data_IF_069797476288
#
_entry.id   IF_069797476288
#
_cell.length_a   1.000
_cell.length_b   1.000
_cell.length_c   1.000
_cell.angle_alpha   90.00
_cell.angle_beta   90.00
_cell.angle_gamma   90.00
#
_symmetry.space_group_name_H-M   'P 1'
#
loop_
_entity.id
_entity.type
_entity.pdbx_description
1 polymer ?
#
# COMPACT_ATOMS: atom_id res chain seq x y z
N UNK A 1 14.90 6.02 -21.78
CA UNK A 1 15.57 6.47 -20.32
C UNK A 1 15.08 4.56 -19.91
N UNK A 2 16.06 3.69 -20.15
CA UNK A 2 16.40 2.52 -19.96
C UNK A 2 16.15 2.88 -18.15
N UNK A 3 15.31 1.55 -17.76
CA UNK A 3 15.29 1.02 -16.52
C UNK A 3 16.44 0.28 -16.28
N UNK A 4 17.05 0.36 -15.15
CA UNK A 4 18.45 -0.40 -14.72
C UNK A 4 17.88 -1.93 -13.97
N UNK A 5 16.87 -2.07 -14.27
CA UNK A 5 16.50 -3.47 -13.39
C UNK A 5 17.25 -4.87 -14.42
N UNK A 6 17.88 -5.84 -14.17
CA UNK A 6 18.43 -6.53 -14.58
C UNK A 6 17.27 -7.31 -15.33
N UNK A 7 17.20 -7.57 -16.42
CA UNK A 7 15.64 -7.72 -17.58
C UNK A 7 15.43 -8.96 -17.54
N UNK A 8 15.49 -10.49 -15.82
CA UNK A 8 15.37 -11.17 -16.17
C UNK A 8 14.68 -11.54 -14.26
N UNK A 9 14.27 -10.74 -13.74
CA UNK A 9 13.84 -10.43 -12.24
C UNK A 9 12.46 -10.50 -12.75
N UNK A 10 11.49 -11.86 -12.61
CA UNK A 10 9.76 -11.36 -12.74
C UNK A 10 9.53 -10.22 -11.31
N UNK A 11 10.22 -10.18 -10.13
CA UNK A 11 10.34 -8.71 -9.45
C UNK A 11 11.08 -8.14 -9.25
N UNK A 12 10.62 -6.70 -9.92
CA UNK A 12 11.52 -5.94 -9.76
C UNK A 12 11.57 -5.17 -8.43
N UNK A 13 10.18 -4.65 -8.36
CA UNK A 13 10.10 -3.76 -6.99
C UNK A 13 10.60 -4.26 -5.85
N UNK A 14 10.77 -5.49 -5.98
CA UNK A 14 11.90 -6.08 -4.56
C UNK A 14 13.18 -5.54 -4.76
N UNK A 15 13.68 -5.90 -6.58
CA UNK A 15 14.85 -5.31 -6.47
C UNK A 15 15.19 -4.38 -6.21
N UNK A 16 14.66 -3.21 -6.51
CA UNK A 16 14.87 -1.49 -5.92
C UNK A 16 15.05 -1.65 -4.77
N UNK A 17 13.74 -2.46 -3.94
CA UNK A 17 13.66 -2.21 -2.82
C UNK A 17 15.08 -2.72 -1.95
N UNK A 18 15.68 -4.41 -2.35
CA UNK A 18 16.72 -4.40 -1.95
C UNK A 18 18.41 -3.94 -2.17
N UNK A 19 18.21 -2.94 -3.15
CA UNK A 19 19.19 -2.16 -3.51
C UNK A 19 18.84 -0.93 -2.80
N UNK A 20 17.86 -0.45 -1.81
CA UNK A 20 17.55 0.73 -1.63
C UNK A 20 17.16 2.11 -2.31
N UNK A 21 17.03 1.43 -4.17
CA UNK A 21 16.94 2.59 -5.27
C UNK A 21 15.77 2.57 -5.28
N UNK A 22 15.08 4.10 -3.98
CA UNK A 22 13.74 4.57 -4.12
C UNK A 22 13.40 5.17 -5.37
N UNK A 23 13.93 6.08 -6.11
CA UNK A 23 14.26 6.95 -7.18
C UNK A 23 13.31 6.13 -7.74
N UNK A 24 13.80 5.34 -8.95
CA UNK A 24 13.23 4.03 -9.86
C UNK A 24 12.01 3.65 -9.20
N UNK A 25 11.94 3.46 -7.62
CA UNK A 25 11.06 2.67 -6.87
C UNK A 25 9.55 2.98 -7.23
N UNK A 26 9.59 4.41 -6.85
CA UNK A 26 8.71 5.31 -7.23
C UNK A 26 7.78 5.51 -8.50
N UNK A 27 9.20 5.54 -9.48
CA UNK A 27 8.02 5.28 -10.71
C UNK A 27 7.62 4.20 -11.37
N UNK A 28 8.22 3.18 -10.77
CA UNK A 28 7.39 1.74 -11.42
C UNK A 28 6.06 1.11 -10.45
N UNK A 29 6.26 2.18 -9.23
CA UNK A 29 5.18 1.24 -8.36
C UNK A 29 3.69 2.41 -8.80
N UNK A 30 3.82 3.27 -9.75
CA UNK A 30 2.78 3.38 -10.98
C UNK A 30 1.94 3.23 -11.75
N UNK A 31 2.90 1.57 -11.70
CA UNK A 31 2.11 0.93 -13.33
C UNK A 31 2.01 -0.58 -12.44
N UNK A 32 2.75 -0.77 -11.33
CA UNK A 32 2.96 -2.54 -10.76
C UNK A 32 2.24 -2.32 -9.84
N UNK A 33 1.92 -3.41 -9.13
CA UNK A 33 1.24 -4.10 -8.08
C UNK A 33 2.11 -4.00 -6.49
N UNK A 34 2.17 -2.99 -5.64
CA UNK A 34 2.81 -2.91 -4.64
C UNK A 34 2.69 -3.95 -3.35
N UNK A 35 1.58 -4.61 -3.64
CA UNK A 35 1.39 -5.88 -2.64
C UNK A 35 2.29 -7.43 -3.71
N UNK A 36 2.81 -7.32 -4.70
CA UNK A 36 3.13 -8.19 -5.27
C UNK A 36 4.35 -9.65 -4.35
N UNK A 37 3.99 -10.16 -4.58
CA UNK A 37 4.86 -11.45 -3.54
C UNK A 37 5.77 -11.49 -4.20
N UNK A 38 7.24 -11.69 -3.95
CA UNK A 38 8.61 -12.42 -4.16
C UNK A 38 8.15 -14.22 -3.84
N UNK A 39 8.90 -15.02 -5.06
CA UNK A 39 8.99 -16.25 -4.41
C UNK A 39 9.09 -16.76 -3.00
N UNK A 40 9.20 -15.96 -2.05
CA UNK A 40 9.41 -16.29 -0.54
C UNK A 40 8.38 -15.34 0.20
N UNK A 41 7.22 -15.27 -0.52
CA UNK A 41 5.81 -14.76 -0.23
C UNK A 41 6.21 -13.78 0.74
N UNK A 42 6.99 -12.59 0.55
CA UNK A 42 7.54 -11.20 1.23
C UNK A 42 7.19 -10.03 0.10
N UNK A 43 6.10 -9.18 0.71
CA UNK A 43 6.26 -8.26 -0.38
C UNK A 43 7.03 -7.00 -0.53
N UNK A 44 7.27 -6.00 -1.05
CA UNK A 44 8.50 -5.04 -1.28
C UNK A 44 8.38 -4.47 0.18
N UNK A 45 7.58 -4.12 0.75
CA UNK A 45 7.09 -3.62 2.42
C UNK A 45 8.12 -4.60 2.70
N UNK A 46 7.79 -5.54 3.22
CA UNK A 46 8.49 -6.87 4.10
C UNK A 46 9.94 -6.71 3.71
N UNK A 47 10.29 -6.56 2.26
CA UNK A 47 11.82 -6.69 2.35
C UNK A 47 12.35 -5.43 2.72
N UNK A 48 11.68 -4.45 2.48
CA UNK A 48 12.09 -2.66 2.84
C UNK A 48 12.77 -2.93 4.59
N UNK A 49 11.40 -3.21 5.26
CA UNK A 49 11.18 -3.45 6.72
C UNK A 49 12.29 -4.41 7.28
N UNK A 50 12.65 -5.74 6.97
CA UNK A 50 13.34 -6.60 6.77
C UNK A 50 15.10 -6.29 7.11
N UNK A 51 15.24 -5.57 5.57
CA UNK A 51 16.67 -4.37 5.39
C UNK A 51 17.00 -3.03 5.98
N UNK A 52 15.58 -2.58 6.71
CA UNK A 52 15.73 -1.59 7.40
C UNK A 52 16.04 0.05 6.30
N UNK A 53 15.32 -0.23 4.93
CA UNK A 53 15.45 0.48 4.19
C UNK A 53 13.96 1.62 4.04
N UNK A 54 14.39 2.32 5.23
CA UNK A 54 13.50 2.94 5.64
C UNK A 54 12.41 3.86 4.44
N UNK A 55 13.60 4.98 3.65
CA UNK A 55 13.25 5.66 2.47
C UNK A 55 12.46 4.63 0.91
N UNK A 56 13.04 3.01 0.85
CA UNK A 56 11.95 2.72 -0.03
C UNK A 56 10.78 2.15 1.08
N UNK A 57 10.77 1.96 2.33
CA UNK A 57 9.75 1.53 2.96
C UNK A 57 8.37 2.88 2.96
N UNK A 58 9.10 4.05 2.91
CA UNK A 58 8.18 5.24 2.86
C UNK A 58 7.99 5.39 1.53
N UNK A 59 8.40 5.65 0.61
CA UNK A 59 8.00 5.27 -0.91
C UNK A 59 6.83 4.50 -0.81
N UNK A 60 7.00 3.42 -0.44
CA UNK A 60 6.08 1.95 -0.67
C UNK A 60 4.77 2.46 0.37
N UNK A 61 4.64 2.82 0.98
CA UNK A 61 3.73 3.25 2.24
C UNK A 61 3.00 4.62 1.61
N UNK A 62 3.62 5.84 0.93
CA UNK A 62 3.46 6.66 -0.29
C UNK A 62 2.35 6.03 -1.04
N UNK A 63 2.77 5.31 -1.80
CA UNK A 63 2.28 4.60 -2.71
C UNK A 63 1.37 3.82 -2.74
N UNK A 64 1.26 3.14 -1.32
CA UNK A 64 -0.05 2.45 -1.02
C UNK A 64 -1.29 3.60 -0.67
N UNK A 65 -0.92 4.24 -0.76
CA UNK A 65 -2.10 5.76 -0.28
C UNK A 65 -2.53 6.25 -1.22
N UNK A 66 -2.70 5.56 -2.54
CA UNK A 66 -3.57 6.10 -3.73
C UNK A 66 -5.08 5.38 -3.15
N UNK A 67 -5.44 6.45 -2.09
CA UNK A 67 -6.64 6.20 -1.39
C UNK A 67 -7.91 6.81 -2.54
N UNK A 68 -7.74 6.99 -3.76
CA UNK A 68 -8.61 7.38 -4.85
C UNK A 68 -9.39 6.15 -5.15
N UNK A 69 -8.94 4.67 -5.08
CA UNK A 69 -9.78 3.56 -5.34
C UNK A 69 -10.57 3.43 -4.27
N UNK A 70 -11.67 3.94 -4.24
CA UNK A 70 -12.95 4.03 -3.63
C UNK A 70 -13.04 2.37 -3.32
N UNK A 71 -12.81 2.41 -1.92
CA UNK A 71 -12.82 1.13 -1.56
C UNK A 71 -14.21 0.36 -1.30
N UNK A 72 -14.18 -0.63 -2.29
CA UNK A 72 -15.78 -1.28 -2.12
C UNK A 72 -15.67 -2.15 -0.81
N UNK A 73 -15.37 -1.29 0.08
CA UNK A 73 -15.12 -1.73 1.49
C UNK A 73 -15.19 -0.16 2.11
N UNK A 74 -16.57 0.24 2.80
CA UNK A 74 -16.09 1.82 3.15
C UNK A 74 -16.13 1.60 4.35
N UNK A 75 -14.48 1.71 4.41
CA UNK A 75 -13.67 1.43 5.98
C UNK A 75 -12.41 2.98 5.58
N UNK A 76 -12.75 4.03 5.59
CA UNK A 76 -12.38 4.88 5.71
C UNK A 76 -13.10 5.91 7.26
N UNK A 77 -11.92 5.33 8.46
CA UNK A 77 -12.11 5.42 9.66
C UNK A 77 -12.29 7.61 9.26
N UNK A 78 -13.25 8.16 9.43
CA UNK A 78 -13.70 9.30 9.71
C UNK A 78 -15.35 9.24 10.08
N UNK A 79 -15.65 9.87 11.46
CA UNK A 79 -16.67 10.77 11.81
C UNK A 79 -17.61 9.18 12.57
N UNK A 80 -17.47 8.80 13.91
CA UNK A 80 -18.46 9.07 14.70
C UNK A 80 -19.70 9.31 14.09
N UNK A 81 -20.83 8.38 13.75
CA UNK A 81 -22.04 9.29 13.48
C UNK A 81 -22.91 8.28 14.50
N UNK A 82 -22.19 8.36 15.66
CA UNK A 82 -23.37 7.27 16.88
C UNK A 82 -24.42 8.64 16.81
N UNK A 83 -25.69 7.44 15.98
CA UNK A 83 -27.42 8.38 16.13
C UNK A 83 -27.60 7.33 17.72
N UNK A 84 -27.32 8.20 18.19
CA UNK A 84 -28.50 7.84 19.51
C UNK A 84 -29.84 7.57 20.01
N UNK A 85 -30.52 8.01 18.53
CA UNK A 85 -31.92 8.74 18.61
C UNK A 85 -32.80 7.62 17.88
N UNK A 86 -32.74 6.62 17.66
CA UNK A 86 -34.07 5.27 17.88
C UNK A 86 -34.19 5.08 18.57
N UNK A 87 -33.61 5.63 20.16
CA UNK A 87 -34.71 4.95 20.76
C UNK A 87 -35.54 5.97 21.60
N UNK A 88 -36.74 6.34 20.16
CA UNK A 88 -37.88 6.82 20.68
C UNK A 88 -38.94 5.66 20.56
N UNK A 89 -39.20 5.30 22.11
CA UNK A 89 -40.52 4.73 22.65
C UNK A 89 -41.63 5.47 21.91
N UNK A 90 -42.44 4.77 21.24
CA UNK A 90 -43.63 5.07 21.00
C UNK A 90 -44.68 4.00 22.05
N UNK A 91 -44.75 4.39 22.88
CA UNK A 91 -46.53 4.28 23.49
C UNK A 91 -46.97 4.91 22.96
N UNK A 92 -48.35 4.41 22.33
CA UNK A 92 -49.64 4.75 22.35
C UNK A 92 -50.48 3.14 22.57
N UNK A 93 -51.47 3.39 23.58
CA UNK A 93 -52.68 2.85 23.62
C UNK A 93 -53.41 2.08 22.88
#
# INVERSE_FOLDING_TARGET
MSSLAPAGSKFPLHMLVWNNDYGPLEEELEEKDVDECDPRGRTPLHLAVSLGHIESARVLLRHKSDVTKENLQGWTGKSQDWNPTDVEMQEDS
#
